data_IF_067253216585
#
_entry.id   IF_067253216585
#
_cell.length_a   1.000
_cell.length_b   1.000
_cell.length_c   1.000
_cell.angle_alpha   90.00
_cell.angle_beta   90.00
_cell.angle_gamma   90.00
#
_symmetry.space_group_name_H-M   'P 1'
#
loop_
_entity.id
_entity.type
_entity.pdbx_description
1 polymer ?
#
# COMPACT_ATOMS: atom_id res chain seq x y z
N UNK A 1 2.82 -0.58 7.59
CA UNK A 1 2.79 -1.61 6.33
C UNK A 1 3.75 -2.98 6.92
N UNK A 2 5.30 -2.51 7.29
CA UNK A 2 5.73 -3.92 7.06
C UNK A 2 5.23 -5.22 8.55
N UNK A 3 4.76 -4.39 9.17
CA UNK A 3 3.91 -5.61 10.17
C UNK A 3 2.43 -5.94 9.97
N UNK A 4 1.92 -5.28 8.98
CA UNK A 4 0.60 -5.97 8.45
C UNK A 4 1.07 -6.84 7.19
N UNK A 5 2.19 -6.63 6.57
CA UNK A 5 2.38 -7.60 5.40
C UNK A 5 3.08 -9.26 6.16
N UNK A 6 4.36 -8.85 7.39
CA UNK A 6 4.62 -10.19 8.20
C UNK A 6 3.54 -10.75 9.10
N UNK A 7 2.45 -10.07 9.04
CA UNK A 7 1.11 -10.99 9.67
C UNK A 7 -0.10 -11.85 8.71
N UNK A 8 0.79 -11.34 7.33
CA UNK A 8 -0.12 -11.59 6.60
C UNK A 8 -1.51 -11.27 6.55
N UNK A 9 -1.31 -9.85 7.15
CA UNK A 9 -2.92 -9.07 6.80
C UNK A 9 -3.13 -8.24 5.28
N UNK A 10 -3.21 -8.90 4.17
CA UNK A 10 -3.39 -8.06 3.13
C UNK A 10 -4.53 -6.95 3.25
N UNK A 11 -5.64 -7.58 4.01
CA UNK A 11 -7.13 -6.24 4.14
C UNK A 11 -6.45 -5.01 4.92
N UNK A 12 -5.81 -4.98 6.32
CA UNK A 12 -5.03 -4.39 7.00
C UNK A 12 -3.93 -3.22 5.70
N UNK A 13 -2.82 -4.26 5.06
CA UNK A 13 -2.17 -3.09 4.21
C UNK A 13 -3.04 -2.73 3.37
N UNK A 14 -3.92 -2.67 2.61
CA UNK A 14 -5.05 -2.56 1.76
C UNK A 14 -5.51 -1.19 2.26
N UNK A 15 -5.82 -1.19 3.73
CA UNK A 15 -6.20 -0.05 4.23
C UNK A 15 -5.47 0.88 4.84
N UNK A 16 -4.44 0.86 5.24
CA UNK A 16 -3.14 1.88 5.40
C UNK A 16 -2.94 2.17 4.19
N UNK A 17 -2.75 1.88 3.12
CA UNK A 17 -2.24 2.06 1.94
C UNK A 17 -3.53 3.07 0.88
N UNK A 18 -4.85 3.02 1.31
CA UNK A 18 -5.58 3.65 0.94
C UNK A 18 -5.90 5.05 2.12
N UNK A 19 -5.38 5.12 3.20
CA UNK A 19 -5.00 6.09 4.03
C UNK A 19 -3.74 6.84 3.33
N UNK A 20 -2.66 6.61 3.16
CA UNK A 20 -1.74 7.17 2.82
C UNK A 20 -1.70 7.97 1.52
N UNK A 21 -2.39 6.82 0.33
CA UNK A 21 -2.85 7.63 -0.70
C UNK A 21 -3.41 8.94 -1.04
N UNK A 22 -4.43 8.73 -0.01
CA UNK A 22 -5.37 10.17 0.00
C UNK A 22 -4.80 11.38 0.66
N UNK A 23 -3.90 10.76 1.87
CA UNK A 23 -2.72 11.86 2.32
C UNK A 23 -1.64 12.35 1.20
N UNK A 24 -1.16 11.42 0.44
CA UNK A 24 -0.03 11.54 -0.07
C UNK A 24 -0.83 12.89 -1.49
N UNK A 25 -2.08 12.13 -2.03
CA UNK A 25 -2.53 13.32 -3.01
C UNK A 25 -2.79 14.44 -2.23
N UNK A 26 -3.23 15.05 -1.38
CA UNK A 26 -3.31 15.87 -0.54
C UNK A 26 -2.52 17.13 -0.60
N UNK A 27 -1.50 16.33 -0.21
CA UNK A 27 -0.01 16.61 -0.30
C UNK A 27 1.06 17.25 -1.69
N UNK A 28 0.29 16.91 -2.50
CA UNK A 28 0.50 16.89 -3.85
C UNK A 28 1.94 15.80 -4.08
N UNK A 29 2.30 15.05 -3.11
CA UNK A 29 3.35 13.74 -3.52
C UNK A 29 2.70 12.25 -4.37
N UNK A 30 2.54 12.84 -5.61
CA UNK A 30 1.22 11.74 -6.70
C UNK A 30 2.43 10.82 -7.07
N UNK A 31 3.49 10.56 -6.83
CA UNK A 31 4.35 9.68 -7.38
C UNK A 31 4.15 8.39 -5.70
N UNK A 32 3.93 8.84 -4.49
CA UNK A 32 3.68 8.21 -3.44
C UNK A 32 2.37 7.90 -3.26
N UNK A 33 1.37 8.61 -3.79
CA UNK A 33 0.13 8.24 -4.03
C UNK A 33 -0.48 6.92 -4.96
N UNK A 34 0.17 6.87 -5.82
CA UNK A 34 0.89 5.85 -7.09
C UNK A 34 0.93 4.81 -6.49
N UNK A 35 2.37 4.26 -6.25
CA UNK A 35 2.86 3.61 -5.54
C UNK A 35 1.83 2.95 -4.42
N UNK A 36 1.14 3.66 -3.66
CA UNK A 36 -0.02 3.51 -2.30
C UNK A 36 -1.38 2.71 -3.21
N UNK A 37 -1.59 3.28 -4.31
CA UNK A 37 -2.77 2.95 -4.63
C UNK A 37 -2.73 1.73 -6.24
N UNK A 38 -1.10 1.33 -6.17
CA UNK A 38 -0.91 0.17 -6.73
C UNK A 38 -0.83 -0.79 -5.11
N UNK A 39 -0.44 -0.72 -4.48
CA UNK A 39 -0.31 -1.56 -2.96
C UNK A 39 -1.56 -1.87 -2.60
N UNK A 40 -2.70 -0.87 -2.73
CA UNK A 40 -4.08 -1.23 -2.15
C UNK A 40 -4.86 -2.05 -3.31
N UNK A 41 -4.25 -2.09 -4.38
CA UNK A 41 -5.23 -3.09 -5.52
C UNK A 41 -4.54 -3.90 -5.58
N UNK A 42 -3.45 -4.94 -5.12
CA UNK A 42 -2.72 -6.05 -4.94
C UNK A 42 -2.93 -6.77 -3.80
N UNK A 43 -2.81 -6.08 -2.50
CA UNK A 43 -3.62 -6.30 -1.43
C UNK A 43 -5.26 -6.74 -1.43
N UNK A 44 -6.21 -5.85 -1.87
CA UNK A 44 -7.36 -6.17 -2.74
C UNK A 44 -7.53 -7.45 -3.26
N UNK A 45 -6.31 -7.91 -4.42
CA UNK A 45 -6.48 -8.69 -5.52
C UNK A 45 -6.07 -10.02 -4.34
N UNK A 46 -5.62 -10.04 -3.38
CA UNK A 46 -5.19 -11.35 -2.43
C UNK A 46 -3.75 -11.51 -2.80
N UNK A 47 -3.05 -10.75 -3.75
CA UNK A 47 -1.63 -10.95 -4.52
C UNK A 47 -0.76 -10.36 -3.51
N UNK A 48 -0.03 -11.49 -2.86
CA UNK A 48 1.14 -11.04 -2.24
C UNK A 48 2.37 -11.15 -2.93
N UNK A 49 2.37 -11.56 -4.03
CA UNK A 49 4.04 -11.10 -4.79
C UNK A 49 3.89 -9.81 -5.25
N UNK A 50 5.52 -9.40 -4.76
CA UNK A 50 5.38 -7.93 -5.44
C UNK A 50 5.20 -6.76 -4.34
N UNK A 51 4.06 -7.03 -2.90
CA UNK A 51 3.71 -6.37 -2.48
C UNK A 51 4.70 -5.91 -1.62
N UNK A 52 5.81 -6.86 -1.09
CA UNK A 52 7.23 -6.58 -0.20
C UNK A 52 7.81 -5.47 -1.26
N UNK A 53 8.24 -5.18 -2.51
CA UNK A 53 8.47 -4.24 -2.69
C UNK A 53 8.11 -3.17 -3.17
N UNK A 54 7.07 -3.13 -3.01
CA UNK A 54 6.14 -1.54 -2.67
C UNK A 54 6.19 -1.30 -1.35
N UNK A 55 6.11 -2.12 -0.28
CA UNK A 55 6.22 -1.77 0.98
C UNK A 55 7.50 -1.22 0.79
N UNK A 56 8.72 -1.17 0.60
CA UNK A 56 10.24 -1.25 0.87
C UNK A 56 10.25 0.28 0.15
N UNK A 57 9.14 0.55 -1.10
CA UNK A 57 9.30 1.89 -1.64
C UNK A 57 8.69 3.26 -1.11
N UNK A 58 7.95 2.43 -0.36
CA UNK A 58 6.88 3.60 0.54
C UNK A 58 7.42 3.86 2.18
#
# INVERSE_FOLDING_TARGET
MRNALDGGRLSDLGRTAHALKSSSLNVGARALGDLCSRLERQAKAGESSGTAELVAAI
#
